data_IF_251184727608
#
_entry.id   IF_251184727608
#
_cell.length_a   1.000
_cell.length_b   1.000
_cell.length_c   1.000
_cell.angle_alpha   90.00
_cell.angle_beta   90.00
_cell.angle_gamma   90.00
#
_symmetry.space_group_name_H-M   'P 1'
#
loop_
_entity.id
_entity.type
_entity.pdbx_description
1 polymer ?
#
# COMPACT_ATOMS: atom_id res chain seq x y z
N UNK A 1 -32.07 -17.29 -10.51
CA UNK A 1 -30.45 -17.47 -10.06
C UNK A 1 -30.32 -17.87 -8.65
N UNK A 2 -29.03 -19.09 -8.11
CA UNK A 2 -28.56 -19.23 -7.46
C UNK A 2 -27.57 -18.29 -6.89
N UNK A 3 -28.27 -17.44 -5.43
CA UNK A 3 -28.19 -16.33 -5.03
C UNK A 3 -26.73 -16.51 -4.64
N UNK A 4 -25.87 -17.69 -4.61
CA UNK A 4 -24.65 -18.26 -4.40
C UNK A 4 -23.56 -17.63 -4.82
N UNK A 5 -23.59 -17.58 -6.29
CA UNK A 5 -23.11 -17.97 -7.33
C UNK A 5 -22.94 -15.95 -8.11
N UNK A 6 -21.78 -16.15 -8.35
CA UNK A 6 -21.07 -14.47 -8.78
C UNK A 6 -20.21 -15.08 -10.23
N UNK A 7 -19.65 -14.12 -11.26
CA UNK A 7 -18.85 -14.25 -12.22
C UNK A 7 -17.23 -14.60 -11.42
N UNK A 8 -17.52 -13.69 -10.47
CA UNK A 8 -16.07 -12.97 -9.55
C UNK A 8 -16.77 -13.00 -7.70
N UNK A 9 -15.99 -13.89 -7.20
CA UNK A 9 -15.79 -13.73 -5.78
C UNK A 9 -14.30 -13.56 -5.44
N UNK A 10 -14.40 -12.66 -4.46
CA UNK A 10 -13.61 -11.33 -3.52
C UNK A 10 -13.53 -11.89 -2.79
N UNK A 11 -12.23 -12.35 -1.86
CA UNK A 11 -11.78 -13.29 -0.78
C UNK A 11 -10.98 -11.85 0.07
N UNK A 12 -11.55 -10.58 1.01
CA UNK A 12 -11.39 -10.06 1.87
C UNK A 12 -11.89 -8.32 1.30
N UNK A 13 -12.27 -7.65 1.98
CA UNK A 13 -13.37 -6.14 1.57
C UNK A 13 -12.11 -4.69 2.18
N UNK A 14 -10.97 -5.01 2.40
CA UNK A 14 -9.93 -4.09 1.97
C UNK A 14 -10.01 -3.61 0.79
N UNK A 15 -9.25 -2.51 0.84
CA UNK A 15 -8.86 -1.29 -0.64
C UNK A 15 -8.38 -2.09 -1.44
N UNK A 16 -7.77 -3.14 -1.68
CA UNK A 16 -7.35 -3.97 -2.86
C UNK A 16 -8.68 -4.74 -2.89
N UNK A 17 -9.43 -5.55 -2.55
CA UNK A 17 -10.35 -6.26 -2.62
C UNK A 17 -11.72 -5.06 -3.39
N UNK A 18 -11.73 -3.73 -2.58
CA UNK A 18 -13.27 -3.58 -3.13
C UNK A 18 -12.66 -2.55 -4.48
N UNK A 19 -11.09 -2.04 -4.68
CA UNK A 19 -10.80 -1.60 -5.74
C UNK A 19 -11.24 -2.88 -6.94
N UNK A 20 -10.81 -3.82 -6.92
CA UNK A 20 -11.36 -5.11 -8.02
C UNK A 20 -12.40 -5.32 -8.38
N UNK A 21 -13.46 -5.30 -7.49
CA UNK A 21 -14.69 -5.68 -6.92
C UNK A 21 -15.36 -4.44 -7.62
N UNK A 22 -14.79 -3.05 -7.68
CA UNK A 22 -15.23 -1.58 -8.38
C UNK A 22 -15.16 -1.54 -10.12
N UNK A 23 -13.88 -2.05 -9.99
CA UNK A 23 -13.59 -2.47 -11.31
C UNK A 23 -14.08 -3.50 -12.80
N UNK A 24 -14.19 -4.64 -12.05
CA UNK A 24 -14.88 -5.64 -12.41
C UNK A 24 -16.16 -5.25 -12.58
N UNK A 25 -17.29 -4.85 -11.45
CA UNK A 25 -18.38 -4.22 -11.50
C UNK A 25 -18.70 -3.38 -12.82
N UNK A 26 -17.82 -2.40 -13.02
CA UNK A 26 -17.65 -1.52 -14.36
C UNK A 26 -17.38 -2.13 -15.55
N UNK A 27 -16.82 -2.96 -15.48
CA UNK A 27 -16.20 -4.10 -16.60
C UNK A 27 -17.91 -5.23 -17.14
N UNK A 28 -18.67 -5.28 -16.20
CA UNK A 28 -19.77 -6.06 -16.43
C UNK A 28 -20.21 -7.11 -15.69
N UNK A 29 -19.08 -7.52 -15.02
CA UNK A 29 -18.92 -8.84 -14.26
C UNK A 29 -19.53 -9.06 -13.04
N UNK A 30 -20.54 -10.07 -12.40
CA UNK A 30 -21.62 -9.78 -11.39
C UNK A 30 -20.08 -10.27 -10.37
N UNK A 31 -20.25 -9.29 -9.08
CA UNK A 31 -18.75 -9.46 -7.99
C UNK A 31 -19.97 -9.33 -7.03
N UNK A 32 -19.13 -10.55 -5.63
CA UNK A 32 -19.57 -10.91 -4.43
C UNK A 32 -18.20 -10.34 -3.66
N UNK A 33 -17.80 -9.76 -2.59
CA UNK A 33 -16.92 -9.39 -2.14
C UNK A 33 -17.28 -10.72 -0.38
N UNK A 34 -16.66 -11.77 0.24
CA UNK A 34 -16.84 -11.88 1.80
C UNK A 34 -15.68 -11.26 2.38
N UNK A 35 -15.97 -10.35 3.39
CA UNK A 35 -15.35 -9.63 4.56
C UNK A 35 -15.62 -10.52 5.83
N UNK A 36 -14.77 -10.94 6.81
CA UNK A 36 -14.61 -11.24 8.02
C UNK A 36 -15.21 -10.52 9.20
N UNK A 37 -14.71 -9.12 8.91
CA UNK A 37 -15.56 -7.91 9.48
C UNK A 37 -16.34 -7.32 8.98
N UNK A 38 -16.18 -5.65 9.18
CA UNK A 38 -16.62 -4.49 8.24
C UNK A 38 -15.32 -4.37 7.47
N UNK A 39 -16.19 -4.27 6.52
CA UNK A 39 -15.09 -4.35 4.90
C UNK A 39 -14.44 -2.47 5.62
N UNK A 40 -12.61 -2.64 4.98
CA UNK A 40 -11.82 -1.73 5.37
C UNK A 40 -11.33 -1.34 6.86
N UNK A 41 -11.80 -2.41 7.90
CA UNK A 41 -11.40 -2.25 9.24
C UNK A 41 -10.13 -2.45 9.19
N UNK A 42 -9.51 -3.10 8.79
CA UNK A 42 -7.64 -4.17 8.72
C UNK A 42 -7.34 -2.92 8.34
N UNK A 43 -5.93 -3.06 8.02
CA UNK A 43 -4.88 -2.59 7.56
C UNK A 43 -5.49 -1.15 6.33
N UNK A 44 -6.10 -1.29 6.15
CA UNK A 44 -6.84 -0.58 5.26
C UNK A 44 -7.58 0.92 5.90
N UNK A 45 -7.94 0.20 6.83
CA UNK A 45 -8.21 1.93 7.73
C UNK A 45 -7.02 2.67 8.39
N UNK A 46 -6.01 1.65 9.08
CA UNK A 46 -4.90 2.52 10.04
C UNK A 46 -3.77 2.93 9.49
N UNK A 47 -3.79 2.95 8.28
CA UNK A 47 -2.43 3.70 7.69
C UNK A 47 -2.61 5.06 7.53
N UNK A 48 -1.47 5.87 6.77
CA UNK A 48 -1.16 7.32 7.02
C UNK A 48 -2.28 7.75 5.99
N UNK A 49 -2.84 7.11 5.28
CA UNK A 49 -3.42 7.53 3.84
C UNK A 49 -2.64 8.66 2.74
N UNK A 50 -1.00 8.45 2.81
CA UNK A 50 -0.20 9.45 1.97
C UNK A 50 0.08 8.24 0.56
N UNK A 51 0.04 8.77 -0.34
CA UNK A 51 0.27 8.57 -1.96
C UNK A 51 1.14 8.88 -2.42
N UNK A 52 2.24 8.23 -2.54
CA UNK A 52 4.08 8.59 -2.36
C UNK A 52 4.61 7.86 -3.61
N UNK A 53 4.49 8.36 -4.51
CA UNK A 53 5.60 7.88 -6.53
C UNK A 53 6.53 8.26 -5.88
N UNK A 54 6.95 9.49 -4.93
CA UNK A 54 8.25 9.50 -4.58
C UNK A 54 9.01 8.53 -3.91
N UNK A 55 8.41 7.92 -3.32
CA UNK A 55 9.06 6.66 -2.41
C UNK A 55 9.21 5.18 -3.08
N UNK A 56 9.44 5.40 -4.38
CA UNK A 56 10.16 3.92 -5.07
C UNK A 56 10.97 3.18 -4.46
N UNK A 57 11.83 3.66 -3.79
CA UNK A 57 13.49 2.74 -3.36
C UNK A 57 13.10 1.66 -2.95
N UNK A 58 13.22 0.40 -2.87
CA UNK A 58 12.83 -0.91 -2.05
C UNK A 58 13.70 -1.03 -0.70
N UNK A 59 12.88 -1.62 -0.03
CA UNK A 59 13.58 -1.61 1.34
C UNK A 59 15.31 -2.97 1.18
N UNK A 60 15.06 -3.56 0.05
CA UNK A 60 16.53 -4.45 -0.26
C UNK A 60 17.38 -3.11 -0.94
N UNK A 61 18.40 -2.66 -0.21
CA UNK A 61 19.16 -1.26 -0.65
C UNK A 61 21.00 -1.60 0.04
N UNK A 62 21.56 -1.53 -0.71
CA UNK A 62 22.62 -1.40 -0.40
C UNK A 62 23.16 -1.37 0.97
N UNK A 63 23.79 -1.79 2.19
CA UNK A 63 24.20 -1.63 3.27
C UNK A 63 22.82 -1.62 4.15
N UNK A 64 21.94 -1.90 3.68
CA UNK A 64 20.95 -2.63 4.88
C UNK A 64 20.69 -3.70 5.74
N UNK A 65 21.96 -4.64 5.17
CA UNK A 65 22.25 -6.10 5.96
C UNK A 65 22.88 -5.26 7.06
N UNK A 66 24.14 -4.30 7.29
CA UNK A 66 24.87 -4.00 8.29
C UNK A 66 23.59 -3.29 9.21
N UNK A 67 22.77 -2.41 8.77
CA UNK A 67 21.35 -1.71 9.47
C UNK A 67 20.90 -2.88 10.05
N UNK A 68 20.43 -3.73 9.36
CA UNK A 68 19.72 -4.61 10.21
C UNK A 68 20.46 -5.44 11.41
N UNK A 69 21.78 -5.92 11.30
CA UNK A 69 22.49 -6.39 12.73
C UNK A 69 23.10 -5.53 13.34
N UNK A 70 23.21 -4.24 12.98
CA UNK A 70 22.98 -3.36 14.47
C UNK A 70 21.22 -2.90 15.10
N UNK A 71 20.37 -2.96 14.17
CA UNK A 71 19.36 -3.31 14.61
C UNK A 71 19.11 -4.40 15.92
N UNK A 72 19.62 -5.71 14.99
CA UNK A 72 19.24 -6.92 16.67
C UNK A 72 19.90 -6.81 17.66
N UNK A 73 20.84 -5.53 17.61
CA UNK A 73 21.53 -5.28 19.03
C UNK A 73 20.78 -4.12 19.95
N UNK A 74 19.92 -3.39 19.48
CA UNK A 74 19.08 -2.73 19.90
C UNK A 74 17.81 -2.99 20.50
N UNK A 75 17.33 -2.46 21.50
CA UNK A 75 16.02 -3.32 21.74
C UNK A 75 15.01 -2.07 20.99
N UNK A 76 15.03 -0.78 21.20
CA UNK A 76 14.66 0.56 20.12
C UNK A 76 14.88 0.44 18.39
N UNK A 77 15.34 -0.59 18.19
CA UNK A 77 15.12 -0.15 17.12
C UNK A 77 14.26 -0.92 15.68
N UNK A 78 13.73 0.51 14.75
CA UNK A 78 13.09 0.23 13.87
C UNK A 78 12.63 -1.26 13.04
N UNK A 79 13.58 -1.85 12.98
CA UNK A 79 13.89 -3.50 12.46
C UNK A 79 13.86 -4.31 13.79
N UNK A 80 12.79 -5.59 13.99
CA UNK A 80 12.90 -5.98 14.70
C UNK A 80 12.88 -7.60 13.98
N UNK A 81 13.78 -8.79 14.49
CA UNK A 81 14.09 -9.47 13.65
C UNK A 81 13.86 -11.05 14.84
N UNK A 82 12.60 -11.64 15.25
CA UNK A 82 12.70 -12.70 16.09
C UNK A 82 13.89 -13.73 15.63
N UNK A 83 14.48 -14.19 16.89
CA UNK A 83 15.12 -14.94 16.96
C UNK A 83 15.47 -15.98 16.28
N UNK A 84 14.22 -16.56 15.56
CA UNK A 84 14.00 -18.31 15.50
C UNK A 84 14.73 -18.50 14.24
N UNK A 85 15.12 -19.91 14.56
CA UNK A 85 15.58 -20.55 13.00
C UNK A 85 14.83 -21.97 12.35
N UNK A 86 14.04 -21.07 11.46
CA UNK A 86 13.29 -21.86 10.77
C UNK A 86 13.88 -21.80 9.31
N UNK A 87 13.78 -23.13 8.42
CA UNK A 87 14.35 -23.39 7.09
C UNK A 87 14.05 -22.34 5.84
N UNK A 88 12.28 -21.71 5.90
CA UNK A 88 11.76 -20.74 5.40
C UNK A 88 12.47 -19.62 5.05
N UNK A 89 12.31 -18.82 6.66
CA UNK A 89 12.80 -17.79 6.70
C UNK A 89 14.38 -17.73 6.72
N UNK A 90 15.58 -18.52 6.70
CA UNK A 90 16.59 -18.36 6.76
C UNK A 90 17.13 -17.96 5.24
N UNK A 91 15.87 -18.96 4.46
CA UNK A 91 15.96 -18.72 2.35
C UNK A 91 15.51 -17.94 2.16
N UNK A 92 14.18 -17.00 2.82
CA UNK A 92 13.69 -15.61 2.76
C UNK A 92 15.08 -14.59 2.88
N UNK A 93 15.94 -14.67 3.92
CA UNK A 93 16.97 -13.88 4.14
C UNK A 93 18.22 -13.58 3.28
N UNK A 94 18.33 -14.93 2.89
CA UNK A 94 19.19 -15.01 2.21
C UNK A 94 19.08 -14.68 0.84
N UNK A 95 18.05 -15.13 0.09
CA UNK A 95 17.38 -14.24 -0.79
C UNK A 95 17.65 -12.67 -0.71
N UNK A 96 17.08 -12.40 0.15
CA UNK A 96 17.15 -10.82 0.82
C UNK A 96 18.17 -10.06 0.70
N UNK A 97 19.39 -10.82 1.38
CA UNK A 97 20.42 -10.26 1.60
C UNK A 97 21.42 -10.25 -0.30
N UNK A 98 20.77 -10.75 -1.28
CA UNK A 98 21.44 -11.17 -1.68
C UNK A 98 20.80 -10.24 -3.27
N UNK A 99 19.69 -9.91 -2.78
CA UNK A 99 19.44 -8.25 -3.60
C UNK A 99 19.64 -7.19 -3.43
N UNK A 100 20.32 -7.30 -1.92
CA UNK A 100 21.08 -5.58 -1.34
C UNK A 100 22.08 -5.25 -2.03
N UNK A 101 21.84 -4.91 -3.88
CA UNK A 101 23.07 -4.66 -4.20
C UNK A 101 22.54 -3.25 -5.44
N UNK A 102 23.83 -2.69 -5.99
CA UNK A 102 22.97 -1.57 -6.98
C UNK A 102 22.44 -1.63 -8.02
N UNK A 103 22.61 -2.53 -8.50
CA UNK A 103 22.01 -3.32 -9.60
C UNK A 103 20.42 -3.82 -9.74
N UNK A 104 20.42 -4.63 -8.51
CA UNK A 104 18.48 -5.06 -8.43
C UNK A 104 18.10 -4.14 -7.35
N UNK A 105 18.91 -2.89 -7.43
CA UNK A 105 18.00 -1.85 -6.08
C UNK A 105 17.62 -0.88 -7.62
N UNK A 106 18.31 -0.79 -8.73
CA UNK A 106 18.04 0.22 -9.73
C UNK A 106 16.69 0.14 -10.21
N UNK A 107 16.98 -1.19 -10.73
CA UNK A 107 15.35 -1.93 -11.74
C UNK A 107 14.65 -2.17 -10.85
N UNK A 108 14.35 -2.68 -9.79
CA UNK A 108 13.53 -2.45 -8.29
C UNK A 108 13.00 -1.11 -8.32
N UNK A 109 14.01 -0.09 -8.27
CA UNK A 109 13.03 1.60 -8.51
C UNK A 109 12.54 2.10 -9.85
N UNK A 110 13.47 1.30 -10.81
CA UNK A 110 12.47 2.13 -12.13
C UNK A 110 11.31 1.52 -12.45
N UNK A 111 11.20 -0.04 -11.94
CA UNK A 111 9.91 -0.72 -12.13
C UNK A 111 8.81 -0.14 -11.50
N UNK A 112 8.78 -0.12 -9.97
CA UNK A 112 8.34 1.09 -8.96
C UNK A 112 7.58 2.19 -9.62
N UNK A 113 8.48 2.95 -9.84
CA UNK A 113 8.55 4.27 -9.76
C UNK A 113 6.66 4.56 -10.75
N UNK A 114 7.53 3.49 -11.72
CA UNK A 114 6.92 3.47 -13.20
C UNK A 114 5.09 2.80 -12.34
N UNK A 115 4.87 1.82 -11.78
CA UNK A 115 3.65 1.73 -11.26
C UNK A 115 3.48 2.14 -10.72
N UNK A 116 3.69 2.99 -9.47
CA UNK A 116 3.44 4.43 -8.56
C UNK A 116 3.08 5.19 -9.23
N UNK A 117 3.50 5.84 -9.99
CA UNK A 117 2.91 6.85 -10.94
C UNK A 117 1.92 7.01 -11.92
N UNK A 118 1.92 5.40 -12.12
CA UNK A 118 0.35 5.28 -12.81
C UNK A 118 -0.58 4.76 -11.95
N UNK A 119 -0.57 4.14 -11.06
CA UNK A 119 -1.05 3.66 -9.62
C UNK A 119 -1.85 5.44 -9.06
N UNK A 120 -1.09 6.23 -8.85
CA UNK A 120 -1.69 7.68 -8.57
C UNK A 120 -2.26 8.41 -9.67
N UNK A 121 -2.03 8.36 -10.85
CA UNK A 121 -2.87 9.12 -11.92
C UNK A 121 -4.25 8.31 -11.84
N UNK A 122 -4.56 7.23 -12.16
CA UNK A 122 -5.84 6.29 -11.88
C UNK A 122 -6.30 6.24 -10.33
N UNK A 123 -5.86 6.14 -9.05
CA UNK A 123 -6.52 6.85 -8.23
C UNK A 123 -7.19 7.79 -8.01
N UNK A 124 -6.75 9.20 -8.82
CA UNK A 124 -7.10 10.79 -8.73
C UNK A 124 -8.17 10.48 -9.64
N UNK A 125 -8.24 9.81 -10.96
CA UNK A 125 -9.32 9.57 -12.05
C UNK A 125 -10.56 8.95 -11.36
N UNK A 126 -10.22 7.80 -10.64
CA UNK A 126 -11.17 6.75 -9.92
C UNK A 126 -11.80 7.99 -8.73
N UNK A 127 -10.99 8.51 -8.39
CA UNK A 127 -12.14 9.65 -7.04
C UNK A 127 -12.80 10.60 -7.81
N UNK A 128 -12.35 11.28 -8.80
CA UNK A 128 -13.09 12.27 -9.74
C UNK A 128 -14.34 12.03 -10.21
N UNK A 129 -13.98 10.60 -11.22
CA UNK A 129 -15.18 10.10 -11.73
C UNK A 129 -16.33 9.49 -10.94
N UNK A 130 -15.87 8.75 -10.08
CA UNK A 130 -17.01 8.38 -9.30
C UNK A 130 -17.26 8.77 -7.87
N UNK A 131 -16.62 10.05 -7.49
CA UNK A 131 -17.21 11.65 -6.86
C UNK A 131 -17.19 10.50 -5.24
N UNK A 132 -15.74 10.15 -4.55
CA UNK A 132 -15.79 9.39 -3.88
C UNK A 132 -15.21 10.67 -2.63
N UNK A 133 -15.92 10.82 -1.70
CA UNK A 133 -15.56 11.86 -0.81
C UNK A 133 -14.49 11.35 0.26
N UNK A 134 -13.38 11.38 0.48
CA UNK A 134 -11.79 10.65 0.84
C UNK A 134 -11.09 11.96 1.10
N UNK A 135 -11.44 13.00 1.08
CA UNK A 135 -10.84 13.87 1.55
C UNK A 135 -9.35 14.09 0.86
N UNK A 136 -9.38 13.65 -0.81
CA UNK A 136 -8.00 13.41 -1.62
C UNK A 136 -7.71 14.49 -1.53
N UNK A 137 -6.28 15.53 -1.54
CA UNK A 137 -5.36 16.62 -1.13
C UNK A 137 -4.30 15.51 -1.97
N UNK A 138 -3.93 16.63 -3.44
CA UNK A 138 -2.83 17.00 -3.78
C UNK A 138 -2.15 18.04 -3.52
N UNK A 139 -1.84 18.52 -2.22
CA UNK A 139 -1.15 19.00 -2.00
C UNK A 139 0.29 19.22 -1.36
N UNK A 140 1.09 18.08 -2.31
CA UNK A 140 2.11 17.49 -1.95
C UNK A 140 2.72 17.01 -0.61
N UNK A 141 3.84 16.39 -0.48
CA UNK A 141 4.24 15.73 0.48
C UNK A 141 5.57 16.91 1.14
N UNK A 142 5.74 17.01 2.58
CA UNK A 142 6.82 18.00 3.24
C UNK A 142 7.93 17.05 4.15
N UNK A 143 8.60 16.56 3.62
CA UNK A 143 9.73 15.64 4.77
C UNK A 143 10.40 16.86 5.22
N UNK A 144 10.36 16.73 7.01
CA UNK A 144 11.04 17.44 7.78
C UNK A 144 12.20 16.92 8.10
N UNK A 145 13.57 17.73 8.56
CA UNK A 145 14.64 16.96 8.86
C UNK A 145 15.40 18.05 10.25
N UNK A 146 15.27 17.28 11.46
CA UNK A 146 15.43 18.06 12.68
C UNK A 146 16.81 18.34 12.65
N UNK A 147 17.77 18.02 12.24
CA UNK A 147 19.59 17.74 12.27
C UNK A 147 20.10 17.84 10.68
N UNK A 148 21.10 18.35 11.01
CA UNK A 148 21.61 18.52 9.46
C UNK A 148 22.42 17.61 9.05
N UNK A 149 22.86 16.59 9.73
CA UNK A 149 23.53 15.29 9.62
C UNK A 149 22.62 14.44 8.91
N UNK A 150 21.19 14.69 9.49
CA UNK A 150 20.01 13.73 9.23
C UNK A 150 19.79 14.07 7.33
N UNK A 151 19.53 15.56 7.47
CA UNK A 151 19.66 15.90 6.08
C UNK A 151 20.51 15.73 4.72
N UNK A 152 21.64 15.59 5.29
CA UNK A 152 23.46 15.62 4.48
C UNK A 152 23.15 14.02 4.05
N UNK A 153 22.76 13.17 5.50
CA UNK A 153 22.89 11.62 4.70
C UNK A 153 21.55 11.72 3.85
N UNK A 154 20.11 11.93 4.08
CA UNK A 154 19.40 12.13 2.72
C UNK A 154 19.35 12.10 1.60
N UNK A 155 19.80 13.67 1.59
CA UNK A 155 20.34 13.88 0.26
C UNK A 155 21.21 13.14 -0.66
N UNK A 156 22.19 12.64 0.38
CA UNK A 156 23.03 11.52 -0.80
C UNK A 156 22.91 10.57 -1.27
N UNK A 157 21.51 10.16 -0.92
CA UNK A 157 20.76 8.91 -1.28
C UNK A 157 19.39 8.57 -1.48
N UNK A 158 18.87 9.93 -1.41
CA UNK A 158 17.43 9.74 -1.89
C UNK A 158 17.65 10.71 -2.76
N UNK A 159 18.20 11.93 -2.99
CA UNK A 159 18.45 12.91 -4.11
C UNK A 159 18.54 12.54 -4.89
N UNK A 160 20.33 12.11 -4.90
CA UNK A 160 20.62 11.35 -6.32
C UNK A 160 19.33 10.22 -6.96
N UNK A 161 18.51 9.20 -6.51
CA UNK A 161 17.98 8.70 -7.33
C UNK A 161 16.41 9.13 -7.75
N UNK A 162 15.99 9.99 -6.78
CA UNK A 162 14.79 11.12 -7.51
C UNK A 162 15.46 11.60 -8.56
N UNK A 163 16.36 12.77 -8.57
CA UNK A 163 17.06 12.94 -9.54
C UNK A 163 17.15 12.19 -10.99
N UNK A 164 17.20 11.26 -11.14
CA UNK A 164 17.65 10.14 -12.11
C UNK A 164 16.29 9.53 -12.34
N UNK A 165 15.35 9.27 -11.74
CA UNK A 165 13.73 9.30 -11.83
C UNK A 165 12.89 10.36 -12.22
N UNK A 166 13.61 11.22 -12.90
CA UNK A 166 12.45 12.95 -13.13
C UNK A 166 11.74 12.86 -11.98
N UNK A 167 11.76 12.84 -10.59
CA UNK A 167 10.70 12.84 -9.56
C UNK A 167 10.77 14.17 -9.03
N UNK A 168 10.21 14.82 -9.12
CA UNK A 168 10.25 16.29 -8.31
C UNK A 168 10.35 16.71 -7.25
N UNK A 169 11.43 17.03 -6.68
CA UNK A 169 11.58 17.26 -5.04
C UNK A 169 12.03 18.56 -5.12
N UNK A 170 12.13 19.36 -4.49
CA UNK A 170 12.31 21.09 -3.73
C UNK A 170 12.93 20.75 -2.43
N UNK A 171 14.43 21.39 -2.54
CA UNK A 171 14.72 21.22 -1.60
C UNK A 171 14.95 22.64 -0.58
N UNK A 172 14.11 22.50 0.97
CA UNK A 172 14.19 23.74 1.46
C UNK A 172 14.61 24.37 2.37
N UNK A 173 15.59 25.20 3.08
CA UNK A 173 16.16 25.58 3.76
C UNK A 173 14.80 25.40 5.11
N UNK A 174 15.67 25.41 6.77
CA UNK A 174 14.96 25.76 7.51
C UNK A 174 14.07 26.52 7.56
N UNK A 175 14.17 27.92 7.61
CA UNK A 175 13.21 28.80 7.32
C UNK A 175 12.44 28.52 6.48
N UNK A 176 12.77 28.83 5.45
CA UNK A 176 11.21 27.85 4.02
C UNK A 176 10.39 26.76 4.51
N UNK A 177 10.83 25.78 5.42
CA UNK A 177 10.05 24.57 5.59
C UNK A 177 9.11 25.48 7.28
N UNK A 178 9.25 25.99 7.70
CA UNK A 178 8.82 26.92 8.81
C UNK A 178 7.75 27.68 8.19
N UNK A 179 7.87 28.38 7.27
CA UNK A 179 7.44 29.28 6.58
C UNK A 179 6.15 28.40 6.31
N UNK A 180 6.28 27.23 5.49
CA UNK A 180 5.48 26.53 4.91
C UNK A 180 4.24 25.35 5.60
N UNK A 181 5.23 25.26 7.47
CA UNK A 181 4.20 24.96 7.88
C UNK A 181 4.47 25.13 9.48
N UNK A 182 3.77 26.08 9.76
CA UNK A 182 3.80 27.22 10.62
C UNK A 182 3.71 26.21 12.22
N UNK A 183 3.22 25.20 11.92
CA UNK A 183 2.61 23.96 12.98
C UNK A 183 3.92 23.41 13.56
N UNK A 184 5.22 23.63 12.63
CA UNK A 184 6.77 23.49 13.16
C UNK A 184 7.27 24.21 14.39
N UNK A 185 7.50 22.89 15.24
CA UNK A 185 8.70 23.87 16.37
C UNK A 185 9.93 24.74 15.52
N UNK A 186 10.46 25.72 15.80
CA UNK A 186 11.33 26.36 15.41
C UNK A 186 12.71 25.68 15.13
N UNK A 187 13.86 25.95 14.60
CA UNK A 187 15.03 25.11 14.58
C UNK A 187 15.05 23.75 13.84
N UNK A 188 14.07 23.58 12.93
CA UNK A 188 14.33 22.54 11.57
C UNK A 188 15.46 22.84 10.88
N UNK A 189 16.65 22.00 10.43
CA UNK A 189 17.63 21.74 9.48
C UNK A 189 17.41 22.37 7.81
N UNK A 190 16.34 21.74 7.45
CA UNK A 190 15.39 21.88 6.15
C UNK A 190 14.59 21.06 5.82
N UNK A 191 13.97 21.01 4.98
CA UNK A 191 12.62 19.83 4.11
C UNK A 191 13.38 19.42 2.99
N UNK A 192 12.77 18.56 2.41
CA UNK A 192 12.35 17.88 1.18
C UNK A 192 11.41 17.88 0.96
N UNK A 193 10.51 19.12 -0.18
CA UNK A 193 9.00 19.62 -0.18
C UNK A 193 9.05 17.86 -1.80
N UNK A 194 7.56 17.23 -2.00
CA UNK A 194 7.43 16.37 -3.06
C UNK A 194 5.86 17.03 -3.57
N UNK A 195 6.40 18.05 -4.71
CA UNK A 195 4.84 18.08 -5.18
C UNK A 195 3.45 17.41 -6.07
N UNK A 196 4.58 16.28 -6.23
CA UNK A 196 3.88 15.03 -6.49
C UNK A 196 3.11 14.42 -6.24
N UNK A 197 3.28 14.11 -4.91
CA UNK A 197 2.84 13.15 -3.73
C UNK A 197 1.56 13.54 -3.58
N UNK A 198 0.27 13.28 -2.80
CA UNK A 198 -1.09 12.77 -2.09
C UNK A 198 -1.59 12.82 -0.97
N UNK A 199 -2.67 12.62 -0.57
CA UNK A 199 -2.80 12.00 0.86
C UNK A 199 -4.33 12.12 0.31
N UNK A 200 -5.20 11.38 1.35
CA UNK A 200 -6.38 10.83 1.39
C UNK A 200 -6.77 10.19 2.80
N UNK A 201 -8.01 10.44 3.16
CA UNK A 201 -8.25 9.75 4.62
C UNK A 201 -8.95 8.29 4.04
N UNK A 202 -7.80 7.33 4.42
CA UNK A 202 -8.29 5.98 4.47
C UNK A 202 -9.96 4.93 4.44
N UNK A 203 -9.93 5.50 5.91
CA UNK A 203 -11.11 5.38 6.25
C UNK A 203 -12.21 5.66 5.59
N UNK A 204 -12.67 7.03 4.95
CA UNK A 204 -13.21 7.46 3.88
C UNK A 204 -13.50 7.24 2.96
N UNK A 205 -12.38 6.77 2.12
CA UNK A 205 -11.55 6.03 0.91
C UNK A 205 -12.24 4.78 0.91
N UNK A 206 -12.30 3.60 1.78
CA UNK A 206 -12.80 2.16 1.83
C UNK A 206 -14.59 2.25 2.42
N UNK A 207 -14.52 3.09 2.97
CA UNK A 207 -16.11 3.15 2.61
C UNK A 207 -16.45 3.62 1.37
N UNK A 208 -16.15 4.84 0.70
CA UNK A 208 -16.74 5.22 -0.38
C UNK A 208 -16.81 3.84 -1.78
N UNK A 209 -15.34 3.43 -1.57
CA UNK A 209 -15.35 1.96 -2.37
C UNK A 209 -16.34 1.25 -2.22
N UNK A 210 -16.85 0.96 -0.85
CA UNK A 210 -17.91 -0.60 -0.41
C UNK A 210 -19.29 0.52 -0.47
N UNK A 211 -19.45 2.10 -0.78
CA UNK A 211 -20.61 2.38 -1.00
C UNK A 211 -20.70 1.97 -2.74
N UNK A 212 -19.47 2.65 -3.34
CA UNK A 212 -19.73 2.43 -4.66
C UNK A 212 -19.63 1.17 -5.21
N UNK A 213 -19.25 -0.05 -4.80
CA UNK A 213 -19.43 -1.59 -5.09
C UNK A 213 -21.00 -2.09 -4.72
N UNK A 214 -21.19 -1.19 -3.99
CA UNK A 214 -22.90 -1.77 -3.59
C UNK A 214 -24.14 -1.07 -4.34
N UNK A 215 -23.44 0.01 -4.95
CA UNK A 215 -24.60 0.99 -6.14
C UNK A 215 -24.42 0.27 -7.25
N UNK A 216 -23.44 -0.33 -7.58
CA UNK A 216 -23.60 -1.12 -8.91
C UNK A 216 -23.29 -2.02 -8.82
N UNK A 217 -24.53 -2.68 -7.85
CA UNK A 217 -24.96 -4.02 -7.84
C UNK A 217 -24.12 -4.92 -7.40
N UNK A 218 -22.92 -4.69 -6.64
CA UNK A 218 -22.08 -5.78 -6.14
C UNK A 218 -22.51 -5.70 -4.49
N UNK A 219 -22.03 -6.95 -4.25
CA UNK A 219 -22.79 -7.69 -3.04
C UNK A 219 -21.45 -7.60 -2.22
N UNK A 220 -21.74 -7.22 -0.79
CA UNK A 220 -20.47 -7.22 0.69
C UNK A 220 -21.80 -7.78 1.10
N UNK A 221 -20.83 -9.16 1.70
CA UNK A 221 -21.04 -10.51 2.72
C UNK A 221 -20.17 -9.88 3.98
N UNK A 222 -20.35 -9.17 4.94
CA UNK A 222 -19.44 -8.58 5.94
C UNK A 222 -19.92 -9.92 7.34
N UNK A 223 -18.88 -10.34 8.33
CA UNK A 223 -18.98 -11.39 8.99
C UNK A 223 -18.72 -12.62 8.54
N UNK A 224 -18.24 -12.61 7.09
CA UNK A 224 -18.16 -13.78 6.45
C UNK A 224 -16.78 -14.40 6.46
N UNK A 225 -16.36 -15.11 8.03
CA UNK A 225 -15.26 -15.32 7.94
C UNK A 225 -15.05 -16.70 6.97
N UNK A 226 -13.82 -16.63 6.50
CA UNK A 226 -13.35 -17.77 5.43
C UNK A 226 -12.95 -19.37 6.28
N UNK A 227 -13.14 -20.21 6.26
CA UNK A 227 -13.46 -21.17 6.79
C UNK A 227 -12.66 -22.52 6.36
N UNK A 228 -12.58 -22.59 4.79
CA UNK A 228 -12.28 -23.66 4.02
C UNK A 228 -12.42 -23.22 2.62
N UNK A 229 -11.42 -23.41 1.42
CA UNK A 229 -11.41 -23.20 -0.22
C UNK A 229 -11.17 -24.97 -0.50
N UNK A 230 -12.61 -25.12 -1.14
CA UNK A 230 -12.55 -26.36 -1.31
C UNK A 230 -11.88 -26.51 -3.14
N UNK A 231 -11.01 -27.36 -3.29
CA UNK A 231 -10.42 -26.98 -4.84
C UNK A 231 -11.09 -28.55 -5.72
N UNK A 232 -10.73 -28.78 -7.27
CA UNK A 232 -11.07 -29.82 -7.54
C UNK A 232 -9.86 -29.52 -8.75
N UNK A 233 -8.86 -30.50 -8.66
CA UNK A 233 -7.67 -30.23 -8.91
C UNK A 233 -7.17 -28.92 -9.30
N UNK A 234 -6.56 -28.00 -9.90
CA UNK A 234 -6.25 -26.42 -10.05
C UNK A 234 -7.79 -25.38 -9.90
N UNK A 235 -9.11 -25.50 -9.76
CA UNK A 235 -9.86 -24.88 -10.27
C UNK A 235 -10.30 -25.21 -8.32
N UNK A 236 -10.56 -23.84 -7.58
CA UNK A 236 -11.80 -23.42 -6.62
C UNK A 236 -13.34 -24.21 -6.83
N UNK A 237 -13.48 -24.38 -6.56
CA UNK A 237 -15.18 -24.92 -6.46
C UNK A 237 -16.23 -24.33 -6.03
N UNK A 238 -16.17 -23.94 -4.28
CA UNK A 238 -16.54 -24.09 -3.39
C UNK A 238 -15.75 -22.18 -2.11
N UNK A 239 -16.32 -21.70 -1.44
CA UNK A 239 -15.26 -21.26 -0.28
C UNK A 239 -16.40 -21.28 0.60
N UNK A 240 -15.91 -21.70 1.65
CA UNK A 240 -17.07 -21.85 3.05
C UNK A 240 -16.65 -21.16 3.74
N UNK A 241 -17.40 -20.39 4.56
CA UNK A 241 -17.29 -19.30 5.44
C UNK A 241 -18.75 -19.33 6.75
N UNK A 242 -18.47 -18.76 7.93
CA UNK A 242 -19.31 -18.63 8.82
C UNK A 242 -20.81 -18.21 8.48
N UNK A 243 -20.80 -17.73 6.79
CA UNK A 243 -22.33 -17.06 6.37
C UNK A 243 -22.76 -17.94 5.31
N UNK A 244 -22.04 -19.13 5.09
CA UNK A 244 -22.37 -19.99 4.30
C UNK A 244 -21.14 -20.51 3.14
N UNK A 245 -21.71 -20.88 1.93
CA UNK A 245 -21.27 -21.77 0.74
C UNK A 245 -21.32 -20.47 -0.24
N UNK A 246 -20.40 -20.34 -1.11
CA UNK A 246 -20.30 -19.29 -2.40
C UNK A 246 -19.23 -19.89 -3.21
N UNK A 247 -19.60 -20.07 -4.28
CA UNK A 247 -18.90 -20.13 -5.42
C UNK A 247 -18.94 -19.20 -6.44
N UNK A 248 -18.08 -18.89 -7.45
CA UNK A 248 -17.69 -18.08 -8.68
C UNK A 248 -16.94 -18.59 -9.87
N UNK A 249 -17.02 -17.99 -10.84
CA UNK A 249 -16.33 -18.64 -12.10
C UNK A 249 -14.61 -18.37 -11.48
N UNK A 250 -14.76 -17.15 -11.32
CA UNK A 250 -13.16 -16.46 -10.80
C UNK A 250 -13.14 -16.99 -8.94
N UNK A 251 -12.03 -16.40 -8.60
CA UNK A 251 -11.68 -16.20 -7.26
C UNK A 251 -10.84 -15.40 -7.01
N UNK A 252 -10.83 -14.10 -6.50
CA UNK A 252 -9.77 -13.08 -6.29
C UNK A 252 -9.66 -13.28 -4.82
N UNK A 253 -8.17 -13.39 -4.17
CA UNK A 253 -7.82 -13.46 -2.93
C UNK A 253 -7.21 -11.90 -2.78
N UNK A 254 -7.54 -11.16 -1.54
CA UNK A 254 -7.63 -10.06 -1.29
C UNK A 254 -7.28 -9.95 0.10
N UNK A 255 -6.94 -11.02 0.78
CA UNK A 255 -6.63 -10.97 2.34
C UNK A 255 -5.96 -10.59 3.43
N UNK A 256 -4.72 -9.49 2.45
CA UNK A 256 -3.68 -9.11 3.04
C UNK A 256 -2.34 -9.66 3.66
N UNK A 257 -2.49 -9.47 5.12
CA UNK A 257 -1.64 -10.44 5.66
C UNK A 257 -2.24 -11.40 6.77
N UNK A 258 -3.33 -11.84 6.87
CA UNK A 258 -3.95 -12.60 7.15
C UNK A 258 -4.57 -13.86 6.90
#
# INVERSE_FOLDING_TARGET
MDASRSDVLILGGGVIGLACALYLLKAGATVRVLEQGTPGCGSSHGNCGTITPSHAAPLAMPGMLGVALRSMLRADAPLYLNPRFDGPRLRWLLGFARHCNWTDFHRAVEARSAILQRSRHMLADLIRDDRLDCEFSEAGELYVYRTEKVRAADERHHAAVLDRLGVEAQRLRGDEVEAMEPALKPGVAGGLFHPGDARLRPDRYVAELARRVRELGGSIESGAKIDRIDTQGDRVTHVRSTCGVFSGKHVVMALGAW
#
